data_IF_570958243860
#
_entry.id   IF_570958243860
#
_cell.length_a   1.000
_cell.length_b   1.000
_cell.length_c   1.000
_cell.angle_alpha   90.00
_cell.angle_beta   90.00
_cell.angle_gamma   90.00
#
_symmetry.space_group_name_H-M   'P 1'
#
loop_
_entity.id
_entity.type
_entity.pdbx_description
1 polymer ?
#
# COMPACT_ATOMS: atom_id res chain seq x y z
N UNK A 1 -7.00 -13.63 -4.73
CA UNK A 1 -6.04 -14.01 -3.49
C UNK A 1 -5.85 -12.29 -3.36
N UNK A 2 -6.00 -11.35 -2.55
CA UNK A 2 -6.13 -9.94 -2.05
C UNK A 2 -4.46 -10.23 -1.46
N UNK A 3 -3.36 -9.03 -1.12
CA UNK A 3 -2.71 -9.23 -0.17
C UNK A 3 -2.47 -7.61 0.55
N UNK A 4 -3.31 -7.39 1.55
CA UNK A 4 -2.97 -6.51 2.50
C UNK A 4 -1.76 -6.23 2.75
N UNK A 5 -1.17 -5.19 2.56
CA UNK A 5 0.01 -4.09 2.70
C UNK A 5 0.35 -3.13 3.89
N UNK A 6 1.24 -3.57 4.62
CA UNK A 6 1.40 -2.41 5.70
C UNK A 6 2.89 -2.14 5.82
N UNK A 7 2.78 -0.92 5.50
CA UNK A 7 4.24 -0.37 5.42
C UNK A 7 4.00 0.23 6.74
N UNK A 8 5.31 -0.45 7.90
CA UNK A 8 5.73 0.76 9.17
C UNK A 8 7.17 0.98 9.10
N UNK A 9 7.47 1.49 10.02
CA UNK A 9 8.43 2.24 10.38
C UNK A 9 8.06 2.93 12.16
N UNK A 10 9.74 2.60 12.60
CA UNK A 10 9.66 3.13 13.86
C UNK A 10 8.03 2.83 14.94
N UNK A 11 7.25 2.37 14.81
CA UNK A 11 6.21 2.46 15.29
C UNK A 11 5.31 0.97 16.04
N UNK A 12 6.35 0.33 16.68
CA UNK A 12 5.58 -1.12 17.21
C UNK A 12 4.49 -1.01 17.42
N UNK A 13 3.68 -0.15 18.34
CA UNK A 13 2.17 0.11 18.78
C UNK A 13 1.31 -0.02 17.90
N UNK A 14 1.76 0.68 16.61
CA UNK A 14 0.56 0.85 15.82
C UNK A 14 0.42 -0.91 15.10
N UNK A 15 2.03 -1.03 15.20
CA UNK A 15 1.59 -2.28 14.02
C UNK A 15 1.08 -3.51 15.19
N UNK A 16 1.49 -3.48 16.37
CA UNK A 16 0.63 -4.73 17.24
C UNK A 16 -0.85 -3.99 17.00
N UNK A 17 -0.96 -3.16 17.21
CA UNK A 17 -2.83 -2.45 17.31
C UNK A 17 -3.13 -3.03 15.60
N UNK A 18 -2.57 -2.78 14.86
CA UNK A 18 -3.09 -3.30 12.99
C UNK A 18 -3.15 -5.19 13.39
N UNK A 19 -2.27 -5.50 14.10
CA UNK A 19 -2.54 -7.13 13.51
C UNK A 19 -3.15 -8.01 14.60
N UNK A 20 -3.83 -6.89 16.11
CA UNK A 20 -4.96 -7.39 16.85
C UNK A 20 -6.51 -7.25 15.98
N UNK A 21 -6.38 -5.91 15.05
CA UNK A 21 -7.32 -5.68 14.01
C UNK A 21 -8.05 -6.95 12.82
N UNK A 22 -6.43 -6.87 12.53
CA UNK A 22 -6.53 -7.84 11.67
C UNK A 22 -7.05 -9.65 11.92
N UNK A 23 -6.71 -9.41 13.45
CA UNK A 23 -7.40 -11.18 13.69
C UNK A 23 -8.58 -11.06 14.01
N UNK A 24 -9.17 -10.30 14.07
CA UNK A 24 -11.05 -10.00 14.08
C UNK A 24 -11.34 -9.80 12.86
N UNK A 25 -10.97 -9.58 11.10
CA UNK A 25 -11.20 -9.10 10.21
C UNK A 25 -11.45 -10.37 9.82
N UNK A 26 -12.47 -10.35 8.72
CA UNK A 26 -12.60 -11.73 7.63
C UNK A 26 -11.35 -11.65 6.86
N UNK A 27 -10.56 -12.60 7.07
CA UNK A 27 -9.50 -12.97 6.07
C UNK A 27 -9.44 -13.79 4.86
N UNK A 28 -10.71 -13.93 4.39
CA UNK A 28 -11.39 -14.71 3.26
C UNK A 28 -10.44 -14.01 2.05
N UNK A 29 -9.74 -15.03 1.49
CA UNK A 29 -9.27 -14.68 0.13
C UNK A 29 -8.28 -13.44 0.11
N UNK A 30 -7.59 -13.15 0.93
CA UNK A 30 -6.55 -12.44 1.62
C UNK A 30 -5.58 -12.86 2.36
N UNK A 31 -4.31 -11.99 2.30
CA UNK A 31 -3.05 -12.76 2.95
C UNK A 31 -2.52 -11.31 3.48
N UNK A 32 -1.81 -11.00 4.72
CA UNK A 32 -1.40 -10.01 5.23
C UNK A 32 0.33 -10.32 5.26
N UNK A 33 0.95 -8.93 4.42
CA UNK A 33 2.04 -9.03 4.79
C UNK A 33 2.87 -7.40 5.36
N UNK A 34 3.80 -7.34 6.08
CA UNK A 34 4.16 -6.44 6.43
C UNK A 34 5.44 -5.72 5.90
N UNK A 35 5.56 -4.69 5.91
CA UNK A 35 6.79 -4.31 5.01
C UNK A 35 7.82 -3.18 6.04
N UNK A 36 8.30 -3.77 6.67
CA UNK A 36 9.16 -2.68 7.94
C UNK A 36 10.68 -1.87 7.03
N UNK A 37 9.97 -0.98 6.82
CA UNK A 37 11.20 0.01 6.42
C UNK A 37 12.26 0.20 7.74
N UNK A 38 13.64 -0.20 7.75
CA UNK A 38 14.20 -0.38 8.12
C UNK A 38 15.94 -0.40 8.28
N UNK A 39 16.68 0.34 9.03
CA UNK A 39 18.17 0.50 8.46
C UNK A 39 19.12 -0.81 9.65
N UNK A 40 18.37 -0.90 10.55
CA UNK A 40 18.41 -1.73 11.60
C UNK A 40 17.46 -3.48 12.12
N UNK A 41 18.40 -4.20 12.21
CA UNK A 41 17.55 -5.55 12.17
C UNK A 41 16.98 -5.18 13.74
N UNK A 42 15.48 -5.27 13.92
CA UNK A 42 14.72 -5.42 14.92
C UNK A 42 13.81 -6.48 14.91
N UNK A 43 14.44 -7.72 15.72
CA UNK A 43 13.32 -9.19 16.16
C UNK A 43 12.52 -8.97 16.48
N UNK A 44 11.91 -7.76 17.18
CA UNK A 44 10.56 -7.47 18.38
C UNK A 44 9.49 -7.47 16.89
N UNK A 45 9.48 -6.53 15.88
CA UNK A 45 8.72 -6.47 14.67
C UNK A 45 8.53 -7.86 14.08
N UNK A 46 9.64 -8.46 13.76
CA UNK A 46 9.72 -9.98 13.43
C UNK A 46 8.89 -10.81 14.28
N UNK A 47 9.32 -10.73 15.25
CA UNK A 47 8.25 -12.04 15.93
C UNK A 47 7.25 -11.46 16.80
N UNK A 48 6.60 -10.59 16.27
CA UNK A 48 5.39 -9.65 16.52
C UNK A 48 4.41 -10.48 15.15
N UNK A 49 5.20 -10.33 14.09
CA UNK A 49 4.88 -11.24 12.74
C UNK A 49 4.28 -12.65 12.93
N UNK A 50 5.43 -13.01 13.53
CA UNK A 50 5.34 -14.73 13.28
C UNK A 50 4.10 -15.07 14.70
N UNK A 51 4.00 -14.17 15.76
CA UNK A 51 3.12 -14.81 16.22
C UNK A 51 1.57 -14.62 16.16
N UNK A 52 1.77 -13.49 15.15
CA UNK A 52 0.09 -13.91 14.16
C UNK A 52 0.30 -14.48 12.61
N UNK A 53 1.13 -15.14 12.52
CA UNK A 53 1.44 -16.06 11.24
C UNK A 53 1.50 -15.02 10.26
N UNK A 54 1.77 -14.02 10.01
CA UNK A 54 1.90 -12.79 8.85
C UNK A 54 3.42 -12.86 8.60
N UNK A 55 3.52 -12.47 7.10
CA UNK A 55 4.32 -12.42 6.23
C UNK A 55 5.52 -11.24 6.58
N UNK A 56 6.48 -11.05 7.29
CA UNK A 56 7.13 -10.18 7.70
C UNK A 56 8.65 -10.17 6.51
N UNK A 57 8.61 -8.78 5.87
CA UNK A 57 9.64 -8.45 4.99
C UNK A 57 10.25 -6.95 5.28
N UNK A 58 11.80 -7.06 5.53
CA UNK A 58 12.53 -5.90 5.75
C UNK A 58 13.20 -5.60 4.47
N UNK A 59 13.09 -4.55 4.82
CA UNK A 59 14.10 -3.38 3.52
C UNK A 59 14.03 -2.18 4.14
N UNK A 60 15.53 -1.53 3.75
CA UNK A 60 16.25 -0.43 4.39
C UNK A 60 14.88 0.58 4.17
N UNK A 61 14.98 2.13 4.61
CA UNK A 61 14.43 3.33 4.38
C UNK A 61 14.23 3.94 3.73
N UNK A 62 14.33 3.62 2.47
CA UNK A 62 14.55 4.22 1.04
C UNK A 62 13.42 4.62 0.66
N UNK A 63 13.32 6.12 0.10
CA UNK A 63 11.77 6.55 -0.35
C UNK A 63 10.42 6.18 0.53
N UNK A 64 10.24 6.27 1.89
CA UNK A 64 9.09 5.84 2.46
C UNK A 64 8.76 4.54 2.18
N UNK A 65 7.11 5.12 2.34
CA UNK A 65 6.12 3.95 1.95
C UNK A 65 6.05 3.94 0.14
N UNK A 66 6.41 4.99 -0.24
CA UNK A 66 6.12 4.84 -2.13
C UNK A 66 7.48 4.16 -2.35
N UNK A 67 9.18 4.33 -2.11
CA UNK A 67 9.76 3.15 -2.01
C UNK A 67 9.20 1.70 -2.17
N UNK A 68 8.93 1.35 -0.99
CA UNK A 68 8.61 0.22 -0.48
C UNK A 68 7.79 0.02 -1.58
N UNK A 69 6.14 0.76 -1.72
CA UNK A 69 5.47 0.21 -3.13
C UNK A 69 6.07 0.33 -4.46
N UNK A 70 6.96 1.02 -4.84
CA UNK A 70 7.52 0.85 -6.15
C UNK A 70 8.93 -0.77 -6.32
N UNK A 71 9.45 -0.86 -5.00
CA UNK A 71 10.22 -1.86 -5.06
C UNK A 71 9.37 -3.56 -5.20
N UNK A 72 8.25 -3.50 -4.26
CA UNK A 72 7.22 -4.64 -4.96
C UNK A 72 6.55 -4.62 -6.24
N UNK A 73 6.36 -3.13 -6.95
CA UNK A 73 5.78 -3.30 -8.33
C UNK A 73 6.98 -3.43 -8.86
N UNK A 74 8.44 -3.60 -8.99
CA UNK A 74 9.50 -3.62 -9.75
C UNK A 74 10.44 -4.76 -8.91
N UNK A 75 9.57 -5.94 -8.23
CA UNK A 75 9.95 -7.00 -7.47
C UNK A 75 11.45 -7.36 -7.11
N UNK A 76 11.26 -6.26 -6.24
CA UNK A 76 13.05 -5.91 -5.54
C UNK A 76 13.00 -6.62 -4.06
N UNK A 77 11.98 -7.35 -3.63
CA UNK A 77 11.78 -7.78 -2.37
C UNK A 77 11.22 -8.86 -2.68
N UNK A 78 11.83 -10.01 -1.86
CA UNK A 78 11.01 -11.47 -1.54
C UNK A 78 9.63 -11.35 -1.72
N UNK A 79 8.83 -10.27 -2.37
CA UNK A 79 7.16 -10.33 -1.79
C UNK A 79 6.99 -11.81 -2.69
N UNK A 80 5.28 -12.29 -1.99
CA UNK A 80 4.46 -13.00 -2.79
C UNK A 80 3.92 -13.01 -4.05
N UNK A 81 4.23 -14.07 -4.85
CA UNK A 81 3.19 -13.60 -5.70
C UNK A 81 1.81 -13.15 -5.70
N UNK A 82 1.51 -11.83 -6.80
CA UNK A 82 0.25 -11.46 -6.40
C UNK A 82 -0.84 -10.73 -7.42
N UNK A 83 -1.97 -10.68 -7.32
CA UNK A 83 -2.57 -10.09 -8.36
C UNK A 83 -3.01 -8.59 -7.80
N UNK A 84 -3.69 -8.51 -6.65
CA UNK A 84 -4.21 -7.59 -5.80
C UNK A 84 -3.09 -7.44 -4.72
N UNK A 85 -3.29 -6.03 -4.49
CA UNK A 85 -2.58 -5.01 -3.52
C UNK A 85 -3.48 -4.40 -2.70
N UNK A 86 -3.80 -4.40 -2.05
CA UNK A 86 -4.28 -3.06 -0.58
C UNK A 86 -3.27 -2.54 0.38
N UNK A 87 -2.98 -1.91 -0.16
CA UNK A 87 -1.99 -0.68 0.08
C UNK A 87 -2.02 -0.08 1.58
N UNK A 88 -1.29 0.03 2.68
CA UNK A 88 -2.10 0.58 3.98
C UNK A 88 -0.34 1.06 4.58
N UNK A 89 -0.55 2.29 5.03
CA UNK A 89 0.08 2.84 6.18
C UNK A 89 -0.04 2.71 7.64
N UNK A 90 0.90 2.46 8.73
CA UNK A 90 0.82 1.46 9.94
C UNK A 90 0.17 2.72 10.77
N UNK A 91 -0.56 3.78 10.41
CA UNK A 91 -1.37 4.93 11.21
C UNK A 91 -2.92 4.87 10.66
N UNK A 92 -3.22 3.84 9.47
CA UNK A 92 -4.21 3.59 8.93
C UNK A 92 -5.11 2.25 9.32
N UNK A 93 -6.29 2.73 10.37
CA UNK A 93 -6.55 1.42 10.51
C UNK A 93 -8.15 0.72 10.49
N UNK A 94 -8.40 -0.43 10.15
CA UNK A 94 -9.49 -0.63 9.31
C UNK A 94 -10.91 -0.06 10.58
N UNK A 95 -11.77 0.27 10.49
CA UNK A 95 -12.99 0.94 10.98
C UNK A 95 -14.06 -0.52 11.08
N UNK A 96 -13.66 -1.35 9.92
CA UNK A 96 -15.03 -2.65 9.23
C UNK A 96 -14.00 -3.87 9.61
N UNK A 97 -14.94 -5.11 10.12
CA UNK A 97 -14.21 -6.28 9.73
C UNK A 97 -14.14 -6.82 8.50
N UNK A 98 -14.90 -6.52 7.93
CA UNK A 98 -15.13 -6.39 6.00
C UNK A 98 -14.73 -5.38 4.83
N UNK A 99 -13.28 -4.39 5.52
CA UNK A 99 -12.82 -3.80 4.81
C UNK A 99 -12.04 -4.37 3.17
N UNK A 100 -11.42 -5.24 3.25
CA UNK A 100 -10.89 -5.67 2.23
C UNK A 100 -12.20 -6.04 1.30
N UNK A 101 -13.24 -6.78 1.89
CA UNK A 101 -14.64 -6.71 0.80
C UNK A 101 -15.00 -5.74 0.15
N UNK A 102 -14.88 -4.74 0.59
CA UNK A 102 -15.41 -3.29 0.60
C UNK A 102 -14.34 -2.82 -0.40
N UNK A 103 -12.74 -2.67 -0.14
CA UNK A 103 -11.85 -2.53 -1.20
C UNK A 103 -12.16 -3.47 -2.27
N UNK A 104 -12.29 -4.72 -2.51
CA UNK A 104 -12.42 -5.68 -3.56
C UNK A 104 -13.96 -5.64 -4.48
N UNK A 105 -14.73 -4.95 -3.70
CA UNK A 105 -16.27 -4.80 -4.43
C UNK A 105 -16.01 -3.09 -4.81
N UNK A 106 -15.44 -2.65 -5.13
CA UNK A 106 -14.98 -1.20 -5.36
C UNK A 106 -13.89 -1.60 -6.66
N UNK A 107 -13.33 -3.28 -7.13
CA UNK A 107 -12.48 -3.43 -8.24
C UNK A 107 -12.53 -3.98 -9.41
N UNK A 108 -14.05 -3.14 -9.91
CA UNK A 108 -15.69 -3.93 -10.79
C UNK A 108 -14.25 -3.65 -12.58
N UNK A 109 -14.10 -4.45 -13.15
CA UNK A 109 -14.13 -3.83 -14.34
C UNK A 109 -13.86 -2.04 -15.12
N UNK A 110 -12.68 -2.07 -15.32
CA UNK A 110 -12.38 -0.86 -15.71
C UNK A 110 -12.17 0.22 -14.32
N UNK A 111 -12.04 -0.70 -13.46
CA UNK A 111 -11.51 0.32 -12.03
C UNK A 111 -10.16 -0.25 -11.74
N UNK A 112 -9.15 0.92 -11.61
CA UNK A 112 -7.69 0.62 -11.97
C UNK A 112 -7.13 0.91 -10.59
N UNK A 113 -7.88 2.19 -9.75
CA UNK A 113 -7.66 1.96 -8.17
C UNK A 113 -9.06 1.98 -7.34
N UNK A 114 -9.23 1.44 -6.40
CA UNK A 114 -9.98 2.01 -5.26
C UNK A 114 -9.18 2.29 -4.04
N UNK A 115 -9.44 3.56 -3.45
CA UNK A 115 -8.83 4.17 -2.58
C UNK A 115 -9.99 4.29 -1.52
N UNK A 116 -9.12 4.90 -0.09
CA UNK A 116 -9.75 5.70 0.86
C UNK A 116 -10.38 7.43 0.67
N UNK A 117 -9.72 7.60 0.50
CA UNK A 117 -9.33 9.19 0.27
C UNK A 117 -8.80 9.47 -1.60
N UNK A 118 -9.74 10.60 -1.92
CA UNK A 118 -9.49 11.50 -3.04
C UNK A 118 -9.14 12.97 -2.69
N UNK A 119 -8.14 13.75 -2.23
CA UNK A 119 -7.79 14.65 -2.03
C UNK A 119 -7.96 15.59 -2.80
N UNK A 120 -8.52 16.94 -2.62
CA UNK A 120 -8.09 17.97 -2.96
C UNK A 120 -6.78 19.36 -3.01
N UNK A 121 -6.48 18.78 -2.03
CA UNK A 121 -5.38 19.61 -1.32
C UNK A 121 -4.26 19.70 -2.23
N UNK A 122 -3.73 20.82 -2.64
CA UNK A 122 -2.74 21.12 -3.44
C UNK A 122 -3.27 20.88 -4.88
N UNK A 123 -3.66 19.35 -5.55
CA UNK A 123 -4.34 19.30 -6.77
C UNK A 123 -5.44 18.24 -6.38
N UNK A 124 -6.32 17.96 -7.30
CA UNK A 124 -6.58 16.39 -6.83
C UNK A 124 -6.33 15.15 -7.58
N UNK A 125 -6.07 14.46 -6.30
CA UNK A 125 -4.74 12.96 -6.13
C UNK A 125 -5.35 11.73 -5.21
N UNK A 126 -4.91 10.86 -5.49
CA UNK A 126 -5.54 9.63 -4.20
C UNK A 126 -4.40 10.08 -3.20
N UNK A 127 -4.94 9.64 -1.74
CA UNK A 127 -3.92 9.84 -0.79
C UNK A 127 -3.15 8.27 -0.67
N UNK A 128 -2.19 8.37 -0.64
CA UNK A 128 -1.53 6.90 -0.74
C UNK A 128 -1.00 6.26 0.63
N UNK A 129 -1.90 6.66 1.61
CA UNK A 129 -2.46 5.56 3.03
C UNK A 129 -3.23 4.80 2.67
N UNK A 130 -3.79 4.75 1.77
CA UNK A 130 -4.76 3.18 2.03
C UNK A 130 -5.59 3.53 0.28
N UNK A 131 -5.32 2.41 -0.44
CA UNK A 131 -5.61 2.16 -1.86
C UNK A 131 -5.48 0.60 -2.25
N UNK A 132 -6.30 0.25 -3.26
CA UNK A 132 -6.42 -1.17 -3.39
C UNK A 132 -6.18 -0.92 -5.48
N UNK A 133 -5.22 -1.61 -5.45
CA UNK A 133 -4.57 -1.75 -6.92
C UNK A 133 -4.68 -3.27 -7.59
N UNK A 134 -4.91 -3.25 -9.13
CA UNK A 134 -4.34 -4.93 -9.53
C UNK A 134 -3.01 -4.58 -10.18
N UNK A 135 -2.23 -5.67 -9.88
CA UNK A 135 -0.68 -5.91 -10.42
C UNK A 135 -0.90 -5.38 -12.19
N UNK A 136 -1.92 -5.56 -13.07
CA UNK A 136 -1.52 -5.16 -14.21
C UNK A 136 -1.76 -3.42 -14.25
N UNK A 137 -2.28 -3.06 -13.73
CA UNK A 137 -2.01 -1.23 -13.27
C UNK A 137 -0.97 -0.70 -12.83
N UNK A 138 -0.63 -1.55 -11.83
CA UNK A 138 0.86 -1.19 -10.87
C UNK A 138 1.84 -1.16 -11.59
N UNK A 139 2.36 -2.31 -12.35
CA UNK A 139 3.20 -2.35 -13.40
C UNK A 139 3.25 -1.56 -14.57
N UNK A 140 2.07 -0.97 -15.11
CA UNK A 140 2.13 0.19 -15.83
C UNK A 140 2.56 1.94 -15.12
N UNK A 141 2.46 1.78 -13.61
CA UNK A 141 2.89 2.91 -13.17
C UNK A 141 4.41 3.49 -13.45
N UNK A 142 4.52 4.77 -14.00
CA UNK A 142 5.95 5.62 -13.63
C UNK A 142 5.64 5.91 -12.78
N UNK A 143 7.22 6.07 -11.45
CA UNK A 143 8.01 6.90 -10.55
C UNK A 143 8.82 7.53 -11.28
N UNK A 144 8.57 8.66 -10.20
CA UNK A 144 9.62 10.27 -10.81
C UNK A 144 11.26 10.23 -11.04
N UNK A 145 11.22 8.77 -9.80
CA UNK A 145 12.65 7.89 -9.47
C UNK A 145 12.53 6.88 -9.82
N UNK A 146 13.43 6.05 -10.16
CA UNK A 146 14.09 4.86 -9.71
C UNK A 146 15.08 4.79 -9.26
N UNK A 147 15.54 4.33 -8.36
CA UNK A 147 14.64 4.21 -7.20
C UNK A 147 14.25 5.29 -6.26
N UNK A 148 12.81 5.37 -5.35
CA UNK A 148 12.39 6.55 -5.18
C UNK A 148 13.23 6.97 -4.39
N UNK A 149 13.61 7.75 -3.31
CA UNK A 149 14.91 7.96 -2.48
C UNK A 149 14.47 8.85 -1.42
N UNK A 150 13.54 10.10 -1.87
CA UNK A 150 13.24 11.23 -1.30
C UNK A 150 11.52 11.17 -1.12
N UNK A 151 11.33 12.15 -0.01
CA UNK A 151 9.94 12.51 0.79
C UNK A 151 9.29 13.17 -0.92
N UNK A 152 10.38 14.37 -1.58
CA UNK A 152 9.60 14.92 -2.30
C UNK A 152 9.65 14.10 -3.89
N UNK A 153 10.55 12.91 -3.89
CA UNK A 153 10.01 12.20 -4.73
C UNK A 153 8.51 11.29 -4.49
N UNK A 154 8.26 11.34 -3.23
CA UNK A 154 6.93 10.80 -2.76
C UNK A 154 5.58 12.05 -3.14
N UNK A 155 5.88 13.00 -2.94
CA UNK A 155 5.27 13.92 -3.19
C UNK A 155 4.72 13.80 -4.87
N UNK A 156 6.01 13.62 -5.52
CA UNK A 156 5.99 14.04 -6.98
C UNK A 156 4.89 13.00 -7.20
N UNK A 157 5.52 11.88 -6.99
CA UNK A 157 4.43 10.87 -7.46
C UNK A 157 2.63 10.71 -7.02
N UNK A 158 2.74 11.21 -5.52
CA UNK A 158 1.21 11.26 -4.94
C UNK A 158 0.50 12.80 -6.04
N UNK A 159 1.24 14.02 -5.61
CA UNK A 159 0.66 15.07 -5.63
C UNK A 159 1.20 16.52 -6.32
N UNK A 160 2.47 16.26 -7.01
CA UNK A 160 2.79 17.04 -7.07
C UNK A 160 3.17 17.19 -8.57
N UNK A 161 3.42 16.28 -9.33
CA UNK A 161 4.48 15.95 -10.20
C UNK A 161 4.08 16.75 -11.48
N UNK A 162 5.40 17.23 -12.02
CA UNK A 162 5.58 18.02 -13.47
C UNK A 162 5.19 17.09 -14.72
N UNK A 163 5.03 15.59 -14.21
CA UNK A 163 4.31 14.83 -15.54
C UNK A 163 2.32 14.78 -14.84
N UNK A 164 2.44 13.05 -14.86
CA UNK A 164 1.17 12.75 -14.16
C UNK A 164 1.82 12.18 -12.76
N UNK A 165 0.82 12.64 -12.01
CA UNK A 165 0.33 11.97 -10.25
C UNK A 165 -0.25 10.68 -10.37
N UNK A 166 0.21 9.40 -9.11
CA UNK A 166 -0.79 8.64 -9.42
C UNK A 166 -2.22 8.72 -9.99
N UNK A 167 -2.57 9.47 -9.69
CA UNK A 167 -4.34 9.58 -10.01
C UNK A 167 -4.28 9.97 -11.55
N UNK A 168 -3.49 10.79 -12.07
CA UNK A 168 -3.60 10.98 -13.51
C UNK A 168 -3.00 9.80 -14.31
N UNK A 169 -2.20 9.33 -13.86
CA UNK A 169 -1.62 7.86 -14.53
C UNK A 169 -2.50 6.73 -14.80
N UNK A 170 -3.48 6.88 -13.61
CA UNK A 170 -4.84 5.49 -13.80
C UNK A 170 -5.61 6.26 -15.11
N UNK A 171 -6.12 7.15 -14.50
CA UNK A 171 -7.26 8.22 -15.51
C UNK A 171 -6.70 7.93 -17.09
N UNK A 172 -5.03 8.26 -16.92
CA UNK A 172 -4.80 8.08 -18.60
C UNK A 172 -4.96 6.92 -19.20
N UNK A 173 -4.75 6.22 -18.68
CA UNK A 173 -5.26 4.60 -19.18
C UNK A 173 -6.46 4.18 -18.96
N UNK A 174 -7.13 5.13 -18.89
CA UNK A 174 -8.54 5.32 -19.54
C UNK A 174 -9.52 4.04 -18.17
N UNK A 175 -8.61 4.23 -16.90
CA UNK A 175 -9.78 3.47 -15.59
C UNK A 175 -9.84 4.45 -14.79
N UNK A 176 -10.92 3.98 -14.45
CA UNK A 176 -12.07 4.72 -13.02
C UNK A 176 -10.82 4.74 -11.85
N UNK A 177 -10.93 5.89 -10.61
CA UNK A 177 -10.37 5.85 -9.35
C UNK A 177 -11.87 5.70 -8.64
N UNK A 178 -11.59 4.75 -7.88
CA UNK A 178 -13.26 4.85 -6.87
C UNK A 178 -12.99 4.93 -5.67
N UNK A 179 -13.67 5.69 -4.65
CA UNK A 179 -13.45 5.97 -3.01
C UNK A 179 -14.54 4.80 -2.65
N UNK A 180 -13.63 4.93 -1.82
CA UNK A 180 -14.41 3.13 -0.60
C UNK A 180 -15.24 4.16 0.53
N UNK A 181 -16.31 3.30 0.58
CA UNK A 181 -16.94 4.62 1.59
C UNK A 181 -17.02 4.43 2.88
#
# INVERSE_FOLDING_TARGET
MTHLVIVVYNRYDNLKHWLECWSQCDQTDAQLVVIHNTDKEDWQYQHLCEVYNVTYIQRPNVGYDIGAFQDVCRGRLNFPDWQRLLWVTDDTFPMSKTFIKEFNDQMEPGTGVACMCVSNHVKRHIRTTGFMIDRTTAEKLTFCADPVTSKEDCYQFEHRSRRDTFLEQVERMGLKVKQVA
#
